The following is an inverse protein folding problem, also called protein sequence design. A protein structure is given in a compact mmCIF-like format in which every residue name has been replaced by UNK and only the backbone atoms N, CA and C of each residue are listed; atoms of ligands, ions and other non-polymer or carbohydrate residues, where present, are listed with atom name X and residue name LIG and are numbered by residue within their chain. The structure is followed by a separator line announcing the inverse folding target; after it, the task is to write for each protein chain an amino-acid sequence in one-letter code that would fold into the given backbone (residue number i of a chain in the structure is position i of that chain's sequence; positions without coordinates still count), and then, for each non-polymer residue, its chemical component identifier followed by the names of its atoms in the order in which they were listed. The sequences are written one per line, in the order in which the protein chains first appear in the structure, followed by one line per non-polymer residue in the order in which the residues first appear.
data_IF_986518920385
#
_entry.id   IF_986518920385
#
_cell.length_a   1.000
_cell.length_b   1.000
_cell.length_c   1.000
_cell.angle_alpha   90.00
_cell.angle_beta   90.00
_cell.angle_gamma   90.00
#
_symmetry.space_group_name_H-M   'P 1'
#
loop_
_entity.id
_entity.type
_entity.pdbx_description
1 polymer ?
#
# COMPACT_ATOMS: atom_id res chain seq x y z
N UNK A 1 -23.06 -19.09 -22.98
CA UNK A 1 -22.42 -18.33 -22.68
C UNK A 1 -23.08 -17.01 -23.68
N UNK A 2 -23.58 -16.16 -22.78
CA UNK A 2 -23.67 -14.86 -23.75
C UNK A 2 -22.20 -14.25 -23.95
N UNK A 3 -22.58 -13.50 -25.25
CA UNK A 3 -21.09 -13.13 -25.12
C UNK A 3 -21.12 -11.79 -24.52
N UNK A 4 -19.60 -11.24 -24.25
CA UNK A 4 -19.48 -10.07 -23.63
C UNK A 4 -20.05 -8.85 -24.17
N UNK A 5 -20.91 -7.66 -23.42
CA UNK A 5 -21.47 -6.39 -24.24
C UNK A 5 -20.37 -6.38 -24.83
N UNK A 6 -20.07 -5.24 -26.21
CA UNK A 6 -18.97 -4.66 -26.65
C UNK A 6 -19.59 -3.38 -26.90
N UNK A 7 -19.66 -2.71 -25.23
CA UNK A 7 -20.03 -1.22 -24.90
C UNK A 7 -18.49 -1.10 -24.80
N UNK A 8 -18.20 -0.21 -26.40
CA UNK A 8 -16.96 0.79 -25.98
C UNK A 8 -15.25 -0.06 -25.88
N UNK A 9 -14.98 -0.87 -27.03
CA UNK A 9 -13.56 -0.71 -27.01
C UNK A 9 -13.07 0.17 -26.63
N UNK A 10 -12.56 0.41 -25.46
CA UNK A 10 -11.22 1.44 -25.17
C UNK A 10 -10.00 0.88 -26.37
N UNK A 11 -9.82 1.92 -27.12
CA UNK A 11 -9.13 2.32 -28.07
C UNK A 11 -7.62 2.31 -27.90
N UNK A 12 -7.54 2.81 -27.01
CA UNK A 12 -5.91 3.37 -26.52
C UNK A 12 -5.93 2.57 -24.59
N UNK A 13 -4.71 2.76 -24.59
CA UNK A 13 -4.44 2.19 -23.11
C UNK A 13 -5.18 3.49 -21.82
N UNK A 14 -4.79 4.36 -22.59
CA UNK A 14 -4.87 5.67 -21.59
C UNK A 14 -6.11 5.73 -20.92
N UNK A 15 -7.77 5.43 -21.61
CA UNK A 15 -8.65 5.22 -21.34
C UNK A 15 -8.95 4.23 -20.09
N UNK A 16 -8.06 3.19 -19.89
CA UNK A 16 -8.59 2.29 -18.67
C UNK A 16 -7.67 2.42 -18.04
N UNK A 17 -6.27 2.80 -17.62
CA UNK A 17 -5.03 2.94 -16.96
C UNK A 17 -4.47 4.27 -16.88
N UNK A 18 -3.63 4.43 -15.89
CA UNK A 18 -2.55 5.36 -16.11
C UNK A 18 -1.52 5.21 -16.82
N UNK A 19 -1.10 6.46 -17.75
CA UNK A 19 0.13 6.63 -18.23
C UNK A 19 0.95 7.39 -17.66
N UNK A 20 2.37 7.61 -18.00
CA UNK A 20 3.29 8.32 -17.66
C UNK A 20 2.96 10.02 -17.75
N UNK A 21 2.34 10.49 -18.77
CA UNK A 21 1.71 11.48 -19.37
C UNK A 21 1.02 12.22 -17.64
N UNK A 22 -0.08 10.99 -17.22
CA UNK A 22 -0.91 11.85 -16.67
C UNK A 22 -0.03 12.23 -14.84
N UNK A 23 0.99 12.16 -14.90
CA UNK A 23 2.06 12.46 -14.04
C UNK A 23 3.03 13.13 -13.95
N UNK A 24 3.14 13.77 -15.35
CA UNK A 24 4.17 14.67 -15.71
C UNK A 24 4.28 16.14 -15.53
N UNK A 25 2.64 17.01 -15.48
CA UNK A 25 2.54 17.82 -15.18
C UNK A 25 2.05 18.38 -13.31
N UNK A 26 2.42 17.40 -12.75
CA UNK A 26 1.96 17.53 -11.09
C UNK A 26 2.94 17.30 -10.05
N UNK A 27 3.77 18.34 -10.54
CA UNK A 27 5.19 18.88 -9.43
C UNK A 27 4.65 18.55 -7.66
N UNK A 28 3.53 18.27 -7.18
CA UNK A 28 3.44 17.87 -5.96
C UNK A 28 3.55 16.44 -5.90
N UNK A 29 2.58 15.55 -6.24
CA UNK A 29 3.12 14.45 -5.85
C UNK A 29 4.31 13.45 -6.99
N UNK A 30 4.76 12.58 -6.30
CA UNK A 30 5.54 11.87 -6.87
C UNK A 30 4.67 10.28 -6.98
N UNK A 31 5.63 9.24 -7.97
CA UNK A 31 5.07 8.34 -8.20
C UNK A 31 5.42 7.30 -7.28
N UNK A 32 4.37 7.24 -6.39
CA UNK A 32 5.10 6.26 -4.78
C UNK A 32 4.47 4.91 -4.93
N UNK A 33 5.63 4.26 -4.88
CA UNK A 33 5.00 2.65 -5.40
C UNK A 33 4.12 1.35 -3.75
N UNK A 34 3.58 0.94 -4.38
CA UNK A 34 2.71 0.16 -3.24
C UNK A 34 3.33 -0.61 -2.85
N UNK A 35 3.98 -1.82 -3.79
CA UNK A 35 5.33 -2.62 -3.30
C UNK A 35 6.43 -1.94 -3.44
N UNK A 36 7.83 -1.82 -2.80
CA UNK A 36 8.41 -1.14 -3.10
C UNK A 36 9.49 -2.02 -3.39
N UNK A 37 10.52 -1.43 -4.25
CA UNK A 37 11.70 -1.64 -4.68
C UNK A 37 12.52 -2.35 -3.58
N UNK A 38 12.67 -1.67 -2.28
CA UNK A 38 13.58 -1.96 -1.44
C UNK A 38 13.23 -3.27 -0.98
N UNK A 39 12.17 -3.59 -1.19
CA UNK A 39 11.67 -5.30 -0.46
C UNK A 39 12.01 -6.46 -1.65
N UNK A 40 12.17 -5.73 -2.48
CA UNK A 40 12.46 -6.92 -3.55
C UNK A 40 14.44 -7.26 -4.10
N UNK A 41 14.37 -8.63 -3.80
CA UNK A 41 16.01 -8.76 -4.27
C UNK A 41 16.60 -9.03 -5.61
N UNK A 42 15.20 -9.83 -6.09
CA UNK A 42 16.07 -9.84 -7.79
C UNK A 42 15.52 -8.71 -8.43
N UNK A 43 16.76 -8.89 -9.66
CA UNK A 43 16.65 -7.16 -10.23
C UNK A 43 15.32 -7.16 -11.23
N UNK A 44 14.67 -8.49 -11.88
CA UNK A 44 13.45 -8.22 -12.58
C UNK A 44 12.05 -7.96 -11.72
N UNK A 45 12.15 -8.54 -10.40
CA UNK A 45 11.13 -8.67 -9.16
C UNK A 45 11.40 -6.74 -9.03
N UNK A 46 12.61 -6.22 -8.77
CA UNK A 46 12.89 -4.85 -8.50
C UNK A 46 12.15 -4.02 -9.87
N UNK A 47 12.34 -4.08 -11.16
CA UNK A 47 11.95 -3.73 -12.10
C UNK A 47 10.30 -3.59 -12.76
N UNK A 48 9.82 -4.63 -11.39
CA UNK A 48 8.19 -5.04 -12.03
C UNK A 48 7.89 -3.99 -10.87
N UNK A 49 8.36 -3.79 -9.99
CA UNK A 49 7.86 -2.87 -8.94
C UNK A 49 7.37 -1.33 -9.62
N UNK A 50 8.00 -0.90 -10.62
CA UNK A 50 7.66 0.33 -11.55
C UNK A 50 7.15 0.56 -12.37
N UNK A 51 6.19 -0.79 -12.61
CA UNK A 51 4.33 -0.56 -13.68
C UNK A 51 3.81 0.75 -12.99
N UNK A 52 3.12 0.82 -13.76
CA UNK A 52 2.12 1.85 -13.33
C UNK A 52 0.42 1.40 -12.28
N UNK A 53 0.53 -0.14 -12.63
CA UNK A 53 -0.15 -0.43 -11.99
C UNK A 53 0.44 -0.72 -10.23
N UNK A 54 1.52 -0.27 -9.95
CA UNK A 54 2.03 -0.78 -8.37
C UNK A 54 2.13 0.71 -8.32
N UNK A 55 1.52 1.74 -8.73
CA UNK A 55 2.05 3.14 -8.47
C UNK A 55 1.13 4.00 -8.32
N UNK A 56 0.78 5.14 -6.84
CA UNK A 56 0.06 5.75 -6.48
C UNK A 56 0.31 6.99 -6.41
N UNK A 57 0.10 8.37 -6.59
CA UNK A 57 0.66 9.66 -6.52
C UNK A 57 0.76 9.92 -5.01
N UNK A 58 1.62 10.16 -4.55
CA UNK A 58 2.43 10.06 -3.14
C UNK A 58 2.79 11.54 -2.71
N UNK A 59 2.47 12.27 -1.98
CA UNK A 59 2.79 13.72 -1.74
C UNK A 59 4.58 13.49 -1.42
N UNK A 60 5.31 14.40 -2.42
CA UNK A 60 6.64 14.28 -2.00
C UNK A 60 7.56 14.48 -0.52
N UNK A 61 6.79 14.99 0.62
CA UNK A 61 7.35 14.92 1.39
C UNK A 61 7.07 13.73 2.89
N UNK A 62 5.51 13.15 1.68
CA UNK A 62 5.51 12.28 3.25
C UNK A 62 5.98 11.13 2.00
N UNK A 63 6.42 10.68 0.85
CA UNK A 63 6.98 9.73 0.35
C UNK A 63 8.32 9.40 0.22
N UNK A 64 9.26 10.78 0.51
CA UNK A 64 10.78 10.68 0.49
C UNK A 64 11.03 10.55 1.94
N UNK A 65 10.10 11.14 3.11
CA UNK A 65 10.30 11.57 4.36
C UNK A 65 9.69 10.00 4.91
N UNK A 66 8.51 10.01 5.72
CA UNK A 66 7.57 9.14 6.57
C UNK A 66 7.50 7.74 6.04
N UNK A 67 7.25 7.75 4.91
CA UNK A 67 6.60 6.59 4.30
C UNK A 67 8.02 5.78 3.72
N UNK A 68 9.26 6.47 3.18
CA UNK A 68 10.19 5.70 3.19
C UNK A 68 10.83 5.21 4.30
N UNK A 69 10.92 5.74 5.22
CA UNK A 69 11.12 5.53 7.09
C UNK A 69 10.66 4.22 7.30
N UNK A 70 9.15 4.38 6.97
CA UNK A 70 8.60 3.32 7.29
C UNK A 70 9.03 1.65 6.53
N UNK A 71 8.80 1.81 4.97
CA UNK A 71 9.34 0.83 4.70
C UNK A 71 10.99 0.51 5.25
N UNK A 72 11.85 0.77 5.08
CA UNK A 72 12.96 0.72 5.66
C UNK A 72 13.37 -0.10 7.08
N UNK A 73 12.04 0.63 7.78
CA UNK A 73 11.60 -0.17 8.99
C UNK A 73 11.13 -1.46 9.29
N UNK A 74 10.10 -1.70 8.27
CA UNK A 74 9.84 -3.03 7.87
C UNK A 74 10.53 -3.45 7.35
N UNK A 75 11.10 -3.69 6.21
CA UNK A 75 12.41 -4.41 6.14
C UNK A 75 13.44 -5.01 6.64
N UNK A 76 13.47 -3.79 7.80
CA UNK A 76 14.54 -4.03 9.39
C UNK A 76 13.96 -5.03 9.85
N UNK A 77 12.62 -5.08 10.83
CA UNK A 77 11.92 -5.86 11.78
C UNK A 77 11.88 -6.78 11.16
N UNK A 78 11.37 -7.22 10.05
CA UNK A 78 11.35 -8.47 9.39
C UNK A 78 12.43 -9.05 9.01
N UNK A 79 13.03 -8.87 8.07
CA UNK A 79 14.47 -9.59 8.19
C UNK A 79 15.25 -9.78 9.57
N UNK A 80 15.53 -9.25 10.19
CA UNK A 80 15.77 -10.06 11.72
C UNK A 80 15.20 -10.82 12.98
N UNK A 81 13.60 -10.44 12.80
CA UNK A 81 12.49 -11.21 13.27
C UNK A 81 11.94 -11.91 12.67
N UNK A 82 11.14 -12.27 11.87
CA UNK A 82 10.65 -13.17 10.96
C UNK A 82 11.45 -14.30 10.98
N UNK A 83 11.37 -15.33 11.26
CA UNK A 83 11.98 -16.63 10.75
C UNK A 83 11.44 -17.51 9.65
N UNK A 84 10.07 -17.25 9.50
CA UNK A 84 9.46 -18.08 8.11
C UNK A 84 9.14 -16.91 6.87
N UNK A 85 8.00 -17.42 6.36
CA UNK A 85 7.32 -16.52 4.99
C UNK A 85 7.09 -14.93 5.58
N UNK A 86 7.34 -13.55 5.16
CA UNK A 86 6.57 -12.71 5.83
C UNK A 86 5.82 -12.49 4.29
N UNK A 87 4.09 -11.82 4.77
CA UNK A 87 3.63 -11.49 3.53
C UNK A 87 3.31 -9.88 4.15
N UNK A 88 3.08 -9.52 3.23
CA UNK A 88 3.37 -7.76 3.12
C UNK A 88 1.68 -7.22 2.20
N UNK A 89 0.51 -6.40 2.41
CA UNK A 89 -0.58 -5.78 2.29
C UNK A 89 -0.41 -4.08 2.23
N UNK A 90 -0.46 -4.13 1.14
CA UNK A 90 -0.33 -2.61 1.57
C UNK A 90 -1.32 -1.81 0.10
N UNK A 91 -2.08 -1.09 0.74
CA UNK A 91 -2.86 -0.44 0.05
C UNK A 91 -3.09 1.01 1.11
N UNK A 92 -4.33 1.67 -0.60
CA UNK A 92 -4.55 2.52 -0.28
C UNK A 92 -6.40 3.41 0.20
N UNK A 93 -6.51 4.21 0.63
CA UNK A 93 -8.32 4.80 0.92
C UNK A 93 -8.75 5.34 -0.52
N UNK A 94 -9.58 4.90 -1.09
CA UNK A 94 -10.10 5.51 -2.39
C UNK A 94 -10.83 6.53 -2.22
N UNK A 95 -10.72 7.69 -1.46
CA UNK A 95 -11.65 9.14 -0.81
C UNK A 95 -10.00 9.69 -1.30
N UNK A 96 -10.46 11.04 -2.39
CA UNK A 96 -9.84 11.92 -2.55
C UNK A 96 -9.65 12.86 -3.61
N UNK A 97 -9.16 13.35 -3.89
CA UNK A 97 -8.98 14.33 -5.72
C UNK A 97 -8.27 13.50 -6.49
N UNK A 98 -8.76 13.89 -7.63
CA UNK A 98 -8.18 13.06 -8.89
C UNK A 98 -6.97 13.93 -9.58
N UNK A 99 -5.72 13.35 -9.97
CA UNK A 99 -5.23 14.53 -11.19
C UNK A 99 -5.80 14.22 -12.07
N UNK A 100 -5.77 15.30 -12.97
CA UNK A 100 -7.00 15.84 -14.09
C UNK A 100 -6.24 15.93 -15.11
N UNK A 101 -6.16 15.22 -16.54
CA UNK A 101 -5.52 16.16 -17.51
C UNK A 101 -6.76 15.81 -18.85
N UNK A 102 -6.30 16.86 -19.54
CA UNK A 102 -7.42 16.41 -20.67
C UNK A 102 -8.95 17.11 -20.06
N UNK A 103 -8.81 17.72 -18.91
CA UNK A 103 -10.51 17.96 -18.29
C UNK A 103 -11.33 16.67 -17.74
N UNK A 104 -10.44 15.35 -17.85
CA UNK A 104 -10.69 14.16 -17.39
C UNK A 104 -10.02 13.93 -16.24
N UNK A 105 -10.86 13.35 -15.15
CA UNK A 105 -10.68 12.49 -14.28
C UNK A 105 -9.72 11.47 -14.77
N UNK A 106 -8.37 11.16 -13.72
CA UNK A 106 -7.32 10.02 -14.45
C UNK A 106 -6.87 9.00 -13.51
N UNK A 107 -6.32 9.61 -12.65
CA UNK A 107 -5.51 8.72 -10.88
C UNK A 107 -6.22 9.51 -9.86
N UNK A 108 -6.42 8.67 -8.72
CA UNK A 108 -7.20 9.08 -8.10
C UNK A 108 -6.12 9.42 -7.21
N UNK A 109 -5.92 10.39 -6.36
CA UNK A 109 -4.75 10.88 -5.14
C UNK A 109 -5.37 10.25 -4.04
N UNK A 110 -4.84 9.24 -3.07
CA UNK A 110 -5.34 8.72 -1.81
C UNK A 110 -5.20 9.87 -0.90
N UNK A 111 -6.10 10.14 -0.02
CA UNK A 111 -5.95 10.46 1.00
C UNK A 111 -5.19 9.94 1.72
N UNK A 112 -5.32 8.19 2.14
CA UNK A 112 -4.24 7.49 3.18
C UNK A 112 -3.96 6.47 2.48
N UNK A 113 -2.43 6.27 3.03
CA UNK A 113 -1.87 4.63 2.64
C UNK A 113 -2.00 4.17 3.92
N UNK A 114 -2.08 2.94 3.84
CA UNK A 114 -1.93 1.89 4.78
C UNK A 114 -1.15 0.75 4.18
N UNK A 115 -0.12 -0.32 5.35
CA UNK A 115 0.45 -1.46 4.89
C UNK A 115 0.06 -2.21 5.79
N UNK A 116 0.13 -3.66 5.98
CA UNK A 116 0.11 -4.25 7.17
C UNK A 116 0.97 -5.69 6.79
N UNK A 117 2.10 -6.54 8.00
CA UNK A 117 2.29 -7.42 7.60
C UNK A 117 1.94 -8.51 8.53
N UNK A 118 2.06 -9.76 7.89
CA UNK A 118 1.67 -11.26 9.14
C UNK A 118 2.87 -12.22 9.09
N UNK A 119 3.86 -12.75 9.76
CA UNK A 119 5.01 -13.29 9.90
C UNK A 119 4.25 -13.77 10.86
N UNK A 120 3.91 -15.06 11.11
CA UNK A 120 3.27 -16.30 11.69
C UNK A 120 4.53 -16.93 12.39
N UNK A 121 5.82 -17.47 11.84
CA UNK A 121 7.03 -17.50 12.71
C UNK A 121 7.65 -16.88 12.55
N UNK A 122 7.76 -16.38 13.68
CA UNK A 122 8.90 -15.07 14.31
C UNK A 122 9.96 -15.71 15.60
N UNK A 123 10.88 -14.69 16.34
CA UNK A 123 11.95 -14.70 16.94
C UNK A 123 10.52 -14.12 18.41
N UNK A 124 10.61 -15.42 19.21
CA UNK A 124 9.83 -15.28 20.61
C UNK A 124 10.85 -14.25 22.11
N UNK A 125 12.37 -14.49 21.24
CA UNK A 125 13.03 -13.92 21.97
C UNK A 125 13.47 -12.19 21.76
N UNK A 126 13.09 -11.83 20.86
CA UNK A 126 12.94 -10.38 20.04
C UNK A 126 12.61 -9.22 21.76
N UNK A 127 13.19 -8.11 21.25
CA UNK A 127 13.08 -7.29 22.35
C UNK A 127 11.51 -7.26 22.41
N UNK A 128 10.91 -6.43 23.77
CA UNK A 128 9.59 -6.02 23.97
C UNK A 128 8.70 -5.81 22.55
N UNK A 129 9.55 -4.38 22.58
CA UNK A 129 9.05 -3.54 21.45
C UNK A 129 8.59 -4.00 20.16
N UNK A 130 9.62 -4.96 19.80
CA UNK A 130 9.25 -5.70 18.44
C UNK A 130 8.05 -6.63 18.42
N UNK A 131 8.51 -7.55 19.56
CA UNK A 131 7.68 -8.75 20.00
C UNK A 131 6.29 -8.65 20.24
N UNK A 132 5.88 -7.67 20.44
CA UNK A 132 4.54 -6.75 20.67
C UNK A 132 3.27 -6.78 19.32
N UNK A 133 4.43 -6.68 18.33
CA UNK A 133 4.08 -6.19 16.80
C UNK A 133 3.73 -7.84 16.24
N UNK A 134 4.26 -8.98 16.43
CA UNK A 134 4.15 -9.97 16.15
C UNK A 134 3.15 -10.89 16.43
N UNK A 135 2.71 -11.44 15.55
CA UNK A 135 2.87 -11.98 14.41
C UNK A 135 2.35 -11.27 13.05
N UNK A 136 1.39 -10.01 13.70
CA UNK A 136 1.05 -9.48 12.55
C UNK A 136 0.32 -8.00 13.19
N UNK A 137 0.80 -6.20 12.11
CA UNK A 137 0.63 -5.41 12.84
C UNK A 137 0.21 -4.41 11.61
N UNK A 138 -0.36 -3.72 11.67
CA UNK A 138 -0.57 -2.44 10.15
C UNK A 138 -0.29 -1.45 11.00
N UNK A 139 -0.24 -0.52 9.87
CA UNK A 139 0.17 0.73 9.92
C UNK A 139 -0.79 1.55 8.94
N UNK A 140 -1.41 2.59 8.95
CA UNK A 140 -2.00 4.01 8.31
C UNK A 140 -1.09 5.20 8.55
N UNK A 141 -0.87 6.50 7.04
CA UNK A 141 -0.24 7.53 7.61
C UNK A 141 -1.02 8.78 6.47
N UNK A 142 -1.23 9.59 6.40
CA UNK A 142 -1.66 10.77 5.48
C UNK A 142 -1.03 11.22 5.01
N UNK A 143 -1.56 11.07 3.70
CA UNK A 143 -0.92 11.17 2.43
C UNK A 143 -0.77 12.95 2.16
N UNK A 144 -0.23 14.06 3.09
CA UNK A 144 0.10 14.83 3.10
C UNK A 144 1.43 15.80 3.33
N UNK A 145 1.57 16.77 3.16
CA UNK A 145 2.45 17.73 3.56
C UNK A 145 2.77 17.63 5.19
N UNK A 146 1.63 17.82 5.63
CA UNK A 146 1.55 18.22 7.03
C UNK A 146 0.84 16.76 7.82
N UNK A 147 0.86 16.31 9.09
CA UNK A 147 0.33 15.40 9.45
C UNK A 147 1.02 14.13 9.52
N UNK A 148 1.65 14.01 8.62
CA UNK A 148 2.31 12.98 7.41
C UNK A 148 2.71 11.52 8.61
N UNK A 149 2.38 11.95 9.71
CA UNK A 149 3.16 10.29 10.37
C UNK A 149 2.13 9.31 10.20
N UNK A 150 3.92 8.19 10.69
CA UNK A 150 2.96 6.93 10.14
C UNK A 150 2.55 6.21 11.48
N UNK A 151 1.35 5.86 11.57
CA UNK A 151 0.60 5.24 12.91
C UNK A 151 0.92 4.06 12.66
N UNK A 152 1.62 3.46 13.64
CA UNK A 152 1.51 1.71 13.74
C UNK A 152 0.52 1.37 14.63
N UNK A 153 -0.40 0.43 14.65
CA UNK A 153 -1.43 0.27 15.34
C UNK A 153 -2.07 -1.62 14.84
N UNK A 154 -2.29 -2.02 15.80
CA UNK A 154 -3.11 -3.74 16.16
C UNK A 154 -3.74 -4.08 14.82
N UNK A 155 -3.72 -5.11 14.03
CA UNK A 155 -4.34 -5.12 12.97
C UNK A 155 -6.10 -5.07 12.85
N UNK A 156 -6.79 -5.22 14.14
CA UNK A 156 -8.05 -4.83 14.35
C UNK A 156 -8.14 -3.59 14.16
N UNK A 157 -7.65 -2.90 14.89
CA UNK A 157 -7.43 -1.53 14.90
C UNK A 157 -7.65 -0.74 13.80
N UNK A 158 -6.16 -1.16 12.35
CA UNK A 158 -6.42 -1.01 10.63
C UNK A 158 -7.32 -1.25 10.30
N UNK A 159 -8.38 -2.29 10.43
CA UNK A 159 -9.17 -2.83 9.71
C UNK A 159 -10.70 -1.99 10.23
N UNK A 160 -11.35 -1.50 11.53
CA UNK A 160 -11.85 -0.51 11.90
C UNK A 160 -11.93 0.78 11.27
N UNK A 161 -10.41 0.91 11.27
CA UNK A 161 -10.06 2.60 10.26
C UNK A 161 -10.73 2.81 8.84
N UNK A 162 -10.04 1.77 8.07
CA UNK A 162 -10.18 0.88 7.10
C UNK A 162 -11.78 1.01 6.22
N UNK A 163 -12.29 0.08 7.62
CA UNK A 163 -14.21 0.01 7.27
C UNK A 163 -14.39 1.75 7.45
N UNK A 164 -13.99 2.78 8.30
CA UNK A 164 -14.52 4.17 8.25
C UNK A 164 -14.21 4.87 7.09
N UNK A 165 -13.12 4.57 6.34
CA UNK A 165 -12.52 5.24 5.61
C UNK A 165 -13.10 4.45 3.98
N UNK A 166 -13.46 3.30 3.90
CA UNK A 166 -13.75 2.41 2.55
C UNK A 166 -15.05 2.23 2.57
N UNK A 167 -15.65 1.88 1.44
CA UNK A 167 -16.97 1.16 1.43
C UNK A 167 -16.24 -0.07 1.32
N UNK A 168 -16.30 -1.03 2.74
CA UNK A 168 -15.56 -2.25 2.49
C UNK A 168 -16.49 -3.63 3.22
N UNK A 169 -16.85 -4.35 3.26
CA UNK A 169 -17.77 -5.55 3.31
C UNK A 169 -17.19 -5.46 5.22
N UNK A 170 -18.49 -5.50 6.06
CA UNK A 170 -18.82 -6.11 7.11
C UNK A 170 -17.47 -6.90 7.91
N UNK A 171 -17.46 -8.28 7.18
CA UNK A 171 -16.48 -8.75 7.57
C UNK A 171 -14.86 -8.53 6.82
N UNK A 172 -14.86 -7.51 6.31
CA UNK A 172 -13.01 -6.91 5.83
C UNK A 172 -12.41 -7.49 6.63
N UNK A 173 -11.70 -8.53 6.45
CA UNK A 173 -10.15 -8.87 6.94
C UNK A 173 -8.78 -8.83 5.47
N UNK A 174 -7.63 -7.82 6.38
CA UNK A 174 -6.92 -8.03 5.82
C UNK A 174 -5.78 -9.34 5.50
N UNK A 175 -5.80 -9.93 6.29
CA UNK A 175 -4.90 -11.64 6.16
C UNK A 175 -6.32 -12.41 6.82
N UNK A 176 -6.29 -13.52 6.29
CA UNK A 176 -7.41 -14.83 6.73
C UNK A 176 -7.13 -15.36 8.16
N UNK A 177 -7.99 -15.00 9.03
CA UNK A 177 -7.67 -15.35 10.50
C UNK A 177 -6.98 -14.81 11.62
N UNK A 178 -6.22 -13.56 10.76
CA UNK A 178 -5.60 -12.77 11.84
C UNK A 178 -4.11 -13.04 11.66
N UNK A 179 -3.86 -13.39 11.11
CA UNK A 179 -1.73 -14.43 10.61
C UNK A 179 -2.29 -15.87 11.59
N UNK A 180 -2.92 -15.64 12.07
CA UNK A 180 -2.79 -17.15 12.91
C UNK A 180 -2.41 -18.04 12.01
N UNK A 181 -1.00 -18.81 12.88
CA UNK A 181 -0.84 -20.20 12.34
C UNK A 181 -1.84 -21.27 12.14
N UNK A 182 -1.89 -21.52 10.66
CA UNK A 182 -2.51 -22.94 11.20
C UNK A 182 -1.92 -24.39 11.48
N UNK A 183 -3.15 -24.77 12.39
CA UNK A 183 -2.42 -25.81 13.99
C UNK A 183 -2.51 -26.74 13.13
#
# INVERSE_FOLDING_TARGET
MEPFPQTHMHMNFEDTQAVLEDFADVDRYERGQLNPDQHQEDPIDKAATYTLTNVVPQVREFNTGSWAKHEERIRLRLNNYCRGKAYIVTGVTTSGNMIRRDNLDRVAIPQYMWSAYCCADFDHNAPYFVRYKFPVYGVYALNDHIGNQVIELPLKNLEKFLKSKMNVDKNFQIFYNDCVAES
#
